data_IF_787025963745
#
_entry.id   IF_787025963745
#
_cell.length_a   1.000
_cell.length_b   1.000
_cell.length_c   1.000
_cell.angle_alpha   90.00
_cell.angle_beta   90.00
_cell.angle_gamma   90.00
#
_symmetry.space_group_name_H-M   'P 1'
#
loop_
_entity.id
_entity.type
_entity.pdbx_description
1 polymer ?
#
# COMPACT_ATOMS: atom_id res chain seq x y z
N UNK A 1 19.36 6.77 -10.39
CA UNK A 1 18.07 6.72 -10.33
C UNK A 1 17.88 5.79 -10.02
N UNK A 2 17.09 5.19 -8.99
CA UNK A 2 16.75 3.54 -8.79
C UNK A 2 15.74 3.30 -10.07
N UNK A 3 16.44 1.90 -10.60
CA UNK A 3 15.08 1.29 -11.33
C UNK A 3 13.70 1.52 -11.00
N UNK A 4 12.84 1.43 -11.41
CA UNK A 4 11.50 1.49 -11.60
C UNK A 4 10.62 0.28 -10.90
N UNK A 5 11.69 -0.99 -10.80
CA UNK A 5 11.43 -2.12 -9.65
C UNK A 5 11.70 -1.81 -8.46
N UNK A 6 12.97 -1.12 -7.77
CA UNK A 6 13.47 -0.93 -6.95
C UNK A 6 12.72 0.19 -5.79
N UNK A 7 12.03 0.99 -7.28
CA UNK A 7 11.02 2.32 -6.29
C UNK A 7 9.68 1.40 -6.18
N UNK A 8 9.91 0.90 -6.94
CA UNK A 8 8.22 0.22 -6.16
C UNK A 8 8.69 -1.02 -4.88
N UNK A 9 9.80 -1.80 -5.11
CA UNK A 9 10.28 -2.39 -3.82
C UNK A 9 9.88 -1.65 -2.52
N UNK A 10 10.93 -0.64 -2.28
CA UNK A 10 10.70 0.13 -1.56
C UNK A 10 9.57 1.15 -0.99
N UNK A 11 8.67 1.20 -1.98
CA UNK A 11 7.27 1.66 -1.99
C UNK A 11 6.31 0.95 -1.24
N UNK A 12 6.30 -1.09 -1.70
CA UNK A 12 5.99 -1.92 -1.28
C UNK A 12 6.29 -2.17 0.45
N UNK A 13 7.80 -1.98 0.67
CA UNK A 13 7.88 -1.94 1.87
C UNK A 13 7.58 -0.86 3.19
N UNK A 14 7.80 0.34 2.53
CA UNK A 14 6.71 1.35 3.53
C UNK A 14 5.86 1.16 3.95
N UNK A 15 4.81 0.56 2.31
CA UNK A 15 3.43 0.62 2.90
C UNK A 15 2.87 -0.99 3.76
N UNK A 16 3.79 -1.66 3.72
CA UNK A 16 3.90 -3.09 4.69
C UNK A 16 3.91 -2.27 6.18
N UNK A 17 5.43 -1.32 6.37
CA UNK A 17 5.89 -1.20 7.63
C UNK A 17 4.57 -0.30 8.22
N UNK A 18 4.12 0.35 7.53
CA UNK A 18 2.80 1.60 7.98
C UNK A 18 1.59 0.57 8.17
N UNK A 19 0.97 -0.18 7.66
CA UNK A 19 0.09 -1.36 7.95
C UNK A 19 0.25 -1.59 9.05
N UNK A 20 1.20 -2.45 9.18
CA UNK A 20 1.70 -3.01 10.61
C UNK A 20 1.72 -2.53 11.73
N UNK A 21 2.04 -1.15 11.79
CA UNK A 21 1.59 -0.13 12.54
C UNK A 21 0.63 0.05 13.35
N UNK A 22 -0.44 0.00 12.16
CA UNK A 22 -2.06 0.02 12.02
C UNK A 22 -2.19 -0.88 12.42
N UNK A 23 -1.65 -2.17 12.98
CA UNK A 23 -2.51 -3.28 13.02
C UNK A 23 -3.10 -4.23 11.65
N UNK A 24 -3.28 -3.17 10.26
CA UNK A 24 -3.75 -3.58 9.29
C UNK A 24 -3.02 -4.81 8.85
N UNK A 25 -3.61 -6.13 8.27
CA UNK A 25 -3.00 -7.18 7.64
C UNK A 25 -3.62 -7.27 6.63
N UNK A 26 -2.38 -7.60 4.81
CA UNK A 26 -2.99 -7.61 3.88
C UNK A 26 -2.68 -9.01 3.43
N UNK A 27 -4.18 -10.00 3.20
CA UNK A 27 -3.23 -11.32 2.90
C UNK A 27 -2.34 -11.38 1.17
N UNK A 28 -2.58 -10.27 0.89
CA UNK A 28 -1.64 -10.30 -0.70
C UNK A 28 -1.34 -8.65 -1.02
N UNK A 29 -0.72 -8.92 -0.60
CA UNK A 29 0.28 -7.20 -1.25
C UNK A 29 1.27 -7.68 -1.59
N UNK A 30 1.79 -7.18 -2.90
CA UNK A 30 3.05 -7.48 -3.88
C UNK A 30 3.01 -6.69 -4.90
N UNK A 31 4.18 -6.35 -5.94
CA UNK A 31 4.29 -5.95 -7.15
C UNK A 31 3.47 -6.25 -7.80
N UNK A 32 3.07 -6.15 -8.87
CA UNK A 32 2.39 -6.21 -9.91
C UNK A 32 2.96 -5.76 -11.53
N UNK A 33 3.73 -7.12 -12.22
CA UNK A 33 4.21 -6.39 -13.70
C UNK A 33 3.78 -6.29 -14.49
N UNK A 34 2.86 -5.99 -14.38
CA UNK A 34 1.75 -5.65 -15.90
C UNK A 34 2.26 -4.63 -16.79
N UNK A 35 2.75 -3.71 -16.20
CA UNK A 35 3.50 -2.64 -16.78
C UNK A 35 5.08 -2.36 -16.80
N UNK A 36 5.58 -2.74 -17.54
CA UNK A 36 7.05 -2.68 -17.93
C UNK A 36 7.80 -1.71 -17.11
N UNK A 37 7.36 -0.58 -17.28
CA UNK A 37 8.21 0.84 -16.61
C UNK A 37 7.18 1.46 -16.08
N UNK A 38 6.22 0.57 -15.20
CA UNK A 38 5.42 1.45 -14.33
C UNK A 38 4.83 0.14 -13.58
N UNK A 39 5.61 -0.41 -12.71
CA UNK A 39 5.03 -1.47 -11.78
C UNK A 39 3.85 -1.10 -10.58
N UNK A 40 2.92 -2.11 -10.51
CA UNK A 40 2.07 -1.28 -9.85
C UNK A 40 2.09 -2.01 -8.06
N UNK A 41 1.79 -1.34 -7.20
CA UNK A 41 1.06 -1.99 -5.97
C UNK A 41 -0.18 -2.53 -6.15
N UNK A 42 -0.32 -3.92 -5.72
CA UNK A 42 -1.64 -4.73 -5.67
C UNK A 42 -1.85 -5.04 -4.35
N UNK A 43 -3.21 -4.44 -3.87
CA UNK A 43 -3.79 -4.28 -3.19
C UNK A 43 -5.13 -5.99 -2.94
N UNK A 44 -4.75 -6.72 -2.70
CA UNK A 44 -5.47 -8.36 -2.86
C UNK A 44 -6.69 -7.52 -2.67
N UNK A 45 -7.74 -8.63 -2.24
CA UNK A 45 -8.95 -8.81 -1.58
C UNK A 45 -8.61 -8.54 -0.20
N UNK A 46 -9.64 -8.29 0.69
CA UNK A 46 -9.58 -7.32 1.92
C UNK A 46 -10.91 -7.69 2.14
N UNK A 47 -11.40 -8.18 3.40
CA UNK A 47 -12.26 -8.36 4.60
C UNK A 47 -12.56 -6.68 4.56
N UNK A 48 -14.07 -6.74 5.14
CA UNK A 48 -14.77 -5.63 4.96
C UNK A 48 -14.13 -4.87 6.27
N UNK A 49 -13.65 -5.64 7.24
CA UNK A 49 -13.12 -5.04 8.21
C UNK A 49 -11.71 -4.66 8.04
N UNK A 50 -10.56 -5.32 7.45
CA UNK A 50 -9.48 -4.48 7.12
C UNK A 50 -10.10 -2.96 5.77
N UNK A 51 -11.04 -3.48 5.36
CA UNK A 51 -11.37 -1.90 4.63
C UNK A 51 -11.53 -0.63 5.45
N UNK A 52 -12.05 -1.35 6.70
CA UNK A 52 -12.68 0.42 7.26
C UNK A 52 -11.60 0.48 7.86
N UNK A 53 -10.71 0.08 9.03
CA UNK A 53 -8.97 0.11 9.57
C UNK A 53 -8.66 1.29 8.54
N UNK A 54 -8.33 0.82 7.53
CA UNK A 54 -7.49 1.09 6.25
C UNK A 54 -8.05 2.35 6.05
N UNK A 55 -9.30 2.73 5.70
CA UNK A 55 -10.01 4.26 5.44
C UNK A 55 -10.23 5.21 6.58
N UNK A 56 -9.81 4.31 8.11
CA UNK A 56 -9.75 5.30 9.33
C UNK A 56 -8.60 5.79 9.02
N UNK A 57 -7.20 5.51 9.22
CA UNK A 57 -6.05 5.52 8.30
C UNK A 57 -6.08 6.89 7.54
N UNK A 58 -6.92 6.60 6.82
CA UNK A 58 -6.27 7.09 5.48
C UNK A 58 -7.04 8.59 6.00
N UNK A 59 -8.09 8.71 6.31
CA UNK A 59 -8.98 10.02 6.82
C UNK A 59 -8.92 10.51 7.73
N UNK A 60 -7.76 9.69 8.96
CA UNK A 60 -7.70 10.31 10.10
C UNK A 60 -5.78 11.19 10.19
N UNK A 61 -5.13 10.61 9.08
CA UNK A 61 -3.94 11.06 8.87
C UNK A 61 -4.08 12.16 8.31
N UNK A 62 -4.70 12.49 7.17
CA UNK A 62 -5.61 13.68 6.11
C UNK A 62 -5.70 14.88 6.91
N UNK A 63 -5.35 16.01 7.81
CA UNK A 63 -5.55 17.31 7.13
C UNK A 63 -5.67 17.35 5.75
N UNK A 64 -6.67 17.70 5.15
CA UNK A 64 -7.20 17.92 4.12
C UNK A 64 -6.91 19.35 3.62
N UNK A 65 -5.56 19.16 3.55
CA UNK A 65 -5.10 20.72 2.87
C UNK A 65 -6.12 20.69 1.20
N UNK A 66 -7.19 21.43 1.28
CA UNK A 66 -7.80 22.12 -0.01
C UNK A 66 -7.16 22.72 -0.94
#
# INVERSE_FOLDING_TARGET
MDSPRRDAERALFELKAALEVHGIALPILRIHECVPDAPLVELGRIRPETARALTRVLTGGGRVRR
#
